data_IF_722740977280
#
_entry.id   IF_722740977280
#
_cell.length_a   1.000
_cell.length_b   1.000
_cell.length_c   1.000
_cell.angle_alpha   90.00
_cell.angle_beta   90.00
_cell.angle_gamma   90.00
#
_symmetry.space_group_name_H-M   'P 1'
#
loop_
_entity.id
_entity.type
_entity.pdbx_description
1 polymer ?
#
# COMPACT_ATOMS: atom_id res chain seq x y z
N UNK A 1 32.85 50.08 -34.66
CA UNK A 1 31.73 49.87 -34.26
C UNK A 1 31.60 48.67 -34.29
N UNK A 2 31.86 47.90 -33.13
CA UNK A 2 30.78 47.89 -31.53
C UNK A 2 29.73 46.57 -32.49
N UNK A 3 30.26 45.76 -32.42
CA UNK A 3 29.20 43.96 -31.71
C UNK A 3 29.14 43.72 -29.90
N UNK A 4 27.60 44.19 -30.13
CA UNK A 4 27.20 44.04 -28.31
C UNK A 4 26.97 42.66 -28.02
N UNK A 5 27.96 42.12 -27.59
CA UNK A 5 27.67 41.07 -26.62
C UNK A 5 26.77 41.25 -25.55
N UNK A 6 25.59 40.79 -25.73
CA UNK A 6 24.06 40.88 -24.58
C UNK A 6 24.56 39.79 -23.59
N UNK A 7 25.31 39.76 -22.34
CA UNK A 7 25.36 38.86 -21.45
C UNK A 7 24.51 39.71 -20.30
N UNK A 8 23.30 38.59 -20.48
CA UNK A 8 22.02 38.49 -19.58
C UNK A 8 22.77 38.77 -18.40
N UNK A 9 22.48 39.71 -17.52
CA UNK A 9 22.97 40.03 -15.59
C UNK A 9 21.98 38.88 -15.28
N UNK A 10 22.88 37.98 -14.59
CA UNK A 10 22.07 36.97 -13.65
C UNK A 10 22.62 37.91 -12.20
N UNK A 11 21.36 38.00 -12.13
CA UNK A 11 20.95 39.63 -10.68
C UNK A 11 21.53 38.05 -9.47
N UNK A 12 22.78 38.35 -9.22
CA UNK A 12 23.15 38.24 -7.92
C UNK A 12 22.50 38.13 -7.05
N UNK A 13 22.05 37.58 -6.76
CA UNK A 13 21.47 37.32 -5.01
C UNK A 13 22.02 38.33 -4.14
N UNK A 14 21.31 38.94 -3.48
CA UNK A 14 22.69 40.37 -2.50
C UNK A 14 23.22 39.07 -1.74
N UNK A 15 24.07 39.07 -1.46
CA UNK A 15 24.69 37.94 0.00
C UNK A 15 24.64 38.47 0.91
N UNK A 16 24.16 39.17 1.80
CA UNK A 16 24.35 40.12 3.09
C UNK A 16 25.56 39.27 3.62
N UNK A 17 26.44 41.07 2.95
CA UNK A 17 28.11 41.41 3.98
C UNK A 17 27.41 40.87 5.42
N UNK A 18 27.41 40.36 5.96
CA UNK A 18 26.99 40.58 7.65
C UNK A 18 28.72 41.38 7.84
N UNK A 19 28.59 42.56 7.70
CA UNK A 19 29.59 43.56 8.43
C UNK A 19 29.47 43.79 10.06
N UNK A 20 30.22 43.12 10.94
CA UNK A 20 30.06 43.13 12.67
C UNK A 20 30.29 41.63 13.16
N UNK A 21 30.94 41.75 14.56
CA UNK A 21 30.98 40.95 14.94
C UNK A 21 29.80 41.06 16.17
N UNK A 22 28.79 40.29 16.00
CA UNK A 22 27.95 39.89 17.22
C UNK A 22 28.08 39.64 18.53
N UNK A 23 28.32 40.58 19.34
CA UNK A 23 28.57 40.41 20.96
C UNK A 23 27.91 38.68 21.30
N UNK A 24 29.24 38.40 22.04
CA UNK A 24 29.55 36.78 22.16
C UNK A 24 28.07 36.50 23.29
N UNK A 25 28.01 37.15 23.71
CA UNK A 25 26.81 37.99 25.12
C UNK A 25 24.86 37.87 24.46
N UNK A 26 24.93 38.62 23.16
CA UNK A 26 23.62 38.61 22.32
C UNK A 26 23.31 37.05 21.70
N UNK A 27 24.73 36.83 21.39
CA UNK A 27 24.26 35.13 20.23
C UNK A 27 23.87 33.62 21.44
N UNK A 28 24.55 34.08 22.62
CA UNK A 28 24.00 33.22 23.79
C UNK A 28 22.45 33.28 24.13
N UNK A 29 22.25 34.75 24.42
CA UNK A 29 20.54 34.92 24.39
C UNK A 29 19.83 34.65 23.03
N UNK A 30 20.54 34.72 21.80
CA UNK A 30 19.59 34.00 20.66
C UNK A 30 19.67 32.52 20.70
N UNK A 31 20.60 31.88 21.31
CA UNK A 31 20.87 30.69 21.42
C UNK A 31 19.66 29.75 22.56
N UNK A 32 20.09 30.60 23.07
CA UNK A 32 19.26 30.25 24.52
C UNK A 32 17.55 30.43 24.46
N UNK A 33 17.42 31.49 23.69
CA UNK A 33 15.66 31.44 23.16
C UNK A 33 15.33 30.95 22.12
N UNK A 34 16.22 30.47 21.09
CA UNK A 34 15.79 29.45 19.86
C UNK A 34 15.76 28.00 20.62
N UNK A 35 16.38 27.54 21.69
CA UNK A 35 16.33 26.21 22.51
C UNK A 35 14.62 26.38 23.48
N UNK A 36 14.35 27.12 23.66
CA UNK A 36 13.37 27.73 24.59
C UNK A 36 12.07 27.67 23.65
N UNK A 37 12.45 27.94 22.76
CA UNK A 37 11.00 28.02 21.42
C UNK A 37 10.85 27.10 21.10
N UNK A 38 11.93 26.00 20.85
CA UNK A 38 11.82 24.52 20.26
C UNK A 38 11.16 23.49 21.32
N UNK A 39 11.52 24.26 22.63
CA UNK A 39 11.05 23.03 23.55
C UNK A 39 9.43 23.40 23.69
N UNK A 40 9.12 25.23 23.98
CA UNK A 40 7.64 25.45 23.79
C UNK A 40 6.69 24.75 23.03
N UNK A 41 7.63 24.21 21.56
CA UNK A 41 6.95 23.93 20.30
C UNK A 41 7.38 22.20 20.35
N UNK A 42 7.47 21.33 21.58
CA UNK A 42 7.39 20.11 21.50
C UNK A 42 8.37 19.33 20.79
N UNK A 43 9.75 20.11 20.69
CA UNK A 43 10.67 20.01 20.57
C UNK A 43 10.86 19.86 19.12
N UNK A 44 10.24 21.06 18.28
CA UNK A 44 9.51 20.89 16.86
C UNK A 44 11.07 22.11 16.52
N UNK A 45 12.15 21.96 15.72
CA UNK A 45 13.13 23.10 15.18
C UNK A 45 12.15 23.80 14.46
N UNK A 46 13.02 25.52 15.05
CA UNK A 46 12.28 26.72 14.41
C UNK A 46 12.53 27.30 13.69
N UNK A 47 12.30 28.21 12.55
CA UNK A 47 12.81 29.18 11.76
C UNK A 47 12.36 30.19 12.82
N UNK A 48 13.38 31.02 12.99
CA UNK A 48 13.06 32.57 14.10
C UNK A 48 13.94 33.59 13.46
N UNK A 49 12.49 34.71 13.42
CA UNK A 49 13.45 36.26 12.81
C UNK A 49 12.92 36.44 14.32
N UNK A 50 14.02 37.67 14.44
CA UNK A 50 14.15 38.25 15.81
C UNK A 50 15.36 39.88 15.54
N UNK A 51 15.09 40.26 16.06
CA UNK A 51 15.94 41.97 16.51
C UNK A 51 16.22 41.82 17.45
N UNK A 52 17.29 43.18 17.61
CA UNK A 52 17.83 43.59 18.71
C UNK A 52 18.21 45.08 18.55
N UNK A 53 17.50 45.36 20.10
CA UNK A 53 17.30 47.34 19.63
C UNK A 53 18.20 47.91 20.67
N UNK A 54 19.10 47.08 21.12
CA UNK A 54 20.52 47.89 21.90
C UNK A 54 20.42 47.16 23.57
N UNK A 55 19.38 46.47 23.64
CA UNK A 55 19.03 46.16 25.17
C UNK A 55 18.29 45.04 25.67
N UNK A 56 17.19 45.16 24.48
CA UNK A 56 16.20 43.53 24.66
C UNK A 56 16.46 42.87 23.02
N UNK A 57 15.88 41.59 23.09
CA UNK A 57 15.83 40.58 21.96
C UNK A 57 14.41 40.29 21.77
N UNK A 58 14.07 40.60 20.64
CA UNK A 58 12.81 40.62 20.20
C UNK A 58 12.43 39.58 19.06
N UNK A 59 11.46 38.69 19.51
CA UNK A 59 10.38 37.76 18.55
C UNK A 59 9.76 38.47 17.58
N UNK A 60 10.26 38.61 16.38
CA UNK A 60 9.41 38.99 14.83
C UNK A 60 8.44 37.70 14.83
N UNK A 61 8.61 36.68 14.17
CA UNK A 61 8.23 35.57 14.01
C UNK A 61 9.27 33.90 14.54
N UNK A 62 8.40 33.25 14.76
CA UNK A 62 8.95 31.99 14.52
C UNK A 62 8.04 31.09 14.14
N UNK A 63 8.61 30.09 12.99
CA UNK A 63 7.50 28.94 12.42
C UNK A 63 8.44 27.46 11.73
N UNK A 64 7.74 26.80 12.45
CA UNK A 64 8.45 25.39 12.01
C UNK A 64 9.62 25.29 10.49
N UNK A 65 10.76 24.71 11.26
CA UNK A 65 11.08 24.29 10.33
C UNK A 65 10.73 22.87 9.18
N UNK A 66 10.11 23.03 7.97
CA UNK A 66 9.78 21.91 7.19
C UNK A 66 10.40 21.54 6.40
N UNK A 67 11.34 21.45 5.83
CA UNK A 67 12.99 21.20 5.28
C UNK A 67 13.63 20.33 5.96
N UNK A 68 13.55 20.05 6.76
CA UNK A 68 13.92 19.07 7.93
C UNK A 68 14.50 17.93 7.29
N UNK A 69 15.85 17.14 7.22
CA UNK A 69 15.55 16.21 7.09
C UNK A 69 15.51 14.81 7.85
N UNK A 70 14.81 13.21 8.00
CA UNK A 70 14.45 13.00 6.54
C UNK A 70 13.08 13.36 6.79
N UNK A 71 12.82 13.58 5.26
CA UNK A 71 11.58 13.83 4.60
C UNK A 71 10.82 12.74 4.84
N UNK A 72 9.47 12.82 5.91
CA UNK A 72 8.19 11.71 5.84
C UNK A 72 7.22 11.89 4.88
N UNK A 73 6.84 11.17 4.17
CA UNK A 73 5.26 11.46 2.96
C UNK A 73 4.57 10.52 2.95
N UNK A 74 3.46 10.89 2.69
CA UNK A 74 1.87 10.00 2.39
C UNK A 74 2.17 10.12 1.25
N UNK A 75 2.62 11.06 0.09
CA UNK A 75 1.86 11.21 -0.76
C UNK A 75 1.78 9.56 -1.64
N UNK A 76 2.80 8.42 -1.51
CA UNK A 76 2.83 7.23 -1.83
C UNK A 76 1.88 6.48 -1.03
N UNK A 77 2.10 6.55 0.42
CA UNK A 77 1.90 5.76 1.42
C UNK A 77 0.43 5.73 1.16
N UNK A 78 -0.14 7.21 0.83
CA UNK A 78 -1.61 7.18 1.22
C UNK A 78 -2.58 6.07 0.41
N UNK A 79 -1.52 5.91 -1.06
CA UNK A 79 -2.62 5.44 -2.33
C UNK A 79 -2.27 3.88 -2.09
N UNK A 80 -1.34 3.63 -1.27
CA UNK A 80 -1.45 1.68 -0.94
C UNK A 80 -1.98 1.38 0.11
N UNK A 81 -1.94 2.37 1.05
CA UNK A 81 -2.82 2.49 2.74
C UNK A 81 -3.78 3.57 3.23
N UNK A 82 -4.83 4.01 2.41
CA UNK A 82 -5.35 5.54 2.61
C UNK A 82 -5.91 5.33 4.19
N UNK A 83 -6.16 4.63 4.70
CA UNK A 83 -6.49 4.88 6.30
C UNK A 83 -5.64 4.33 7.45
N UNK A 84 -6.22 4.49 8.57
CA UNK A 84 -5.29 4.19 9.69
C UNK A 84 -5.24 2.91 9.60
N UNK A 85 -4.17 2.35 10.05
CA UNK A 85 -3.68 0.81 9.93
C UNK A 85 -3.46 0.59 11.88
N UNK A 86 -3.95 -1.07 11.56
CA UNK A 86 -4.05 -1.69 12.77
C UNK A 86 -2.48 -2.09 13.04
N UNK A 87 -1.98 -2.05 14.58
CA UNK A 87 -1.08 -2.52 14.66
C UNK A 87 -0.46 -4.03 14.15
N UNK A 88 -1.83 -5.13 13.76
CA UNK A 88 -1.02 -6.13 13.11
C UNK A 88 -0.75 -6.32 11.91
N UNK A 89 -1.34 -5.35 11.11
CA UNK A 89 -1.49 -5.26 9.58
C UNK A 89 -0.41 -4.77 9.64
N UNK A 90 0.49 -3.74 10.27
CA UNK A 90 1.49 -2.74 9.89
C UNK A 90 2.89 -4.15 10.55
N UNK A 91 2.61 -4.94 11.49
CA UNK A 91 3.73 -5.66 12.03
C UNK A 91 3.97 -6.03 10.88
N UNK A 92 3.23 -6.86 9.97
CA UNK A 92 3.50 -7.98 9.06
C UNK A 92 3.90 -6.83 7.74
N UNK A 93 3.14 -6.08 7.28
CA UNK A 93 3.41 -5.05 5.70
C UNK A 93 4.83 -4.30 6.00
N UNK A 94 5.43 -3.91 7.09
CA UNK A 94 6.40 -3.44 6.95
C UNK A 94 7.91 -4.43 6.56
N UNK A 95 7.79 -5.43 7.52
CA UNK A 95 8.92 -6.35 6.72
C UNK A 95 8.88 -7.00 5.42
N UNK A 96 7.38 -7.39 5.02
CA UNK A 96 7.20 -8.01 4.23
C UNK A 96 7.65 -6.98 2.36
N UNK A 97 7.05 -5.31 3.03
CA UNK A 97 7.24 -4.82 1.66
C UNK A 97 9.18 -4.00 2.44
N UNK A 98 9.15 -3.72 3.33
CA UNK A 98 10.62 -3.21 2.93
C UNK A 98 11.82 -4.04 2.99
N UNK A 99 11.32 -5.55 3.47
CA UNK A 99 12.20 -6.44 3.19
C UNK A 99 12.51 -7.11 1.57
N UNK A 100 11.22 -6.82 0.87
CA UNK A 100 11.10 -7.32 -0.62
C UNK A 100 11.69 -5.77 -1.15
N UNK A 101 11.81 -4.33 -1.12
CA UNK A 101 12.30 -3.49 -1.88
C UNK A 101 13.84 -3.42 -1.20
N UNK A 102 14.21 -3.63 0.18
CA UNK A 102 15.66 -4.15 0.31
C UNK A 102 16.17 -4.91 -0.68
N UNK A 103 16.02 -6.56 -1.03
CA UNK A 103 16.31 -7.24 -1.67
C UNK A 103 16.18 -7.02 -3.41
N UNK A 104 15.24 -6.01 -3.56
CA UNK A 104 15.28 -5.38 -4.90
C UNK A 104 16.50 -4.08 -5.17
N UNK A 105 16.49 -3.47 -4.17
CA UNK A 105 17.88 -2.45 -3.90
C UNK A 105 19.35 -3.46 -3.91
N UNK A 106 18.98 -4.08 -2.95
CA UNK A 106 20.14 -4.78 -2.87
C UNK A 106 21.02 -5.73 -4.32
N UNK A 107 19.83 -5.96 -5.36
CA UNK A 107 20.17 -6.50 -6.22
C UNK A 107 20.95 -5.56 -7.45
N UNK A 108 20.50 -4.18 -7.40
CA UNK A 108 21.41 -3.47 -8.37
C UNK A 108 22.32 -2.69 -7.29
N UNK A 109 22.85 -2.40 -6.00
CA UNK A 109 23.50 -1.88 -5.68
C UNK A 109 24.75 -2.62 -5.29
N UNK A 110 24.77 -4.21 -4.67
CA UNK A 110 25.73 -5.31 -3.85
C UNK A 110 26.03 -4.71 -3.03
N UNK A 111 27.34 -4.76 -2.73
CA UNK A 111 28.15 -4.30 -1.58
C UNK A 111 27.65 -2.86 -0.89
N UNK A 112 27.59 -1.81 -2.25
CA UNK A 112 27.48 -0.72 -2.12
C UNK A 112 25.72 -0.62 -1.11
N UNK A 113 25.17 -1.61 -1.00
CA UNK A 113 23.66 -1.85 -0.12
C UNK A 113 24.46 -1.58 1.38
N UNK A 114 25.51 -1.90 1.96
CA UNK A 114 26.34 -2.25 3.29
C UNK A 114 25.81 -0.52 3.72
N UNK A 115 25.23 -0.73 5.25
CA UNK A 115 24.85 0.49 5.86
C UNK A 115 23.63 1.43 5.47
N UNK A 116 22.98 0.66 4.57
CA UNK A 116 21.69 1.33 4.12
C UNK A 116 20.47 0.13 5.48
N UNK A 117 20.09 0.87 6.26
CA UNK A 117 18.70 0.17 6.81
C UNK A 117 16.96 0.90 6.09
N UNK A 118 16.93 -0.37 5.50
CA UNK A 118 15.56 -0.78 4.71
C UNK A 118 14.54 -0.26 5.40
N UNK A 119 14.32 -0.80 7.13
CA UNK A 119 13.61 -0.85 7.64
C UNK A 119 13.26 0.66 8.23
N UNK A 120 13.40 1.85 7.96
CA UNK A 120 13.73 3.21 7.84
C UNK A 120 13.09 3.61 6.80
N UNK A 121 12.66 2.76 5.39
CA UNK A 121 11.74 3.47 4.64
C UNK A 121 10.71 3.72 4.95
N UNK A 122 9.70 2.88 5.67
CA UNK A 122 8.92 3.29 6.15
C UNK A 122 8.46 3.48 7.71
N UNK A 123 7.70 3.89 8.13
CA UNK A 123 7.16 3.96 9.52
C UNK A 123 5.90 4.69 9.77
N UNK A 124 5.42 4.39 10.80
CA UNK A 124 3.94 4.86 11.58
C UNK A 124 4.01 6.24 11.81
N UNK A 125 3.00 7.40 11.47
CA UNK A 125 2.53 8.43 12.87
C UNK A 125 1.84 8.45 12.87
N UNK A 126 0.64 8.50 14.29
CA UNK A 126 -0.34 8.38 14.42
C UNK A 126 -1.23 7.39 13.69
N UNK A 127 -0.79 5.72 13.97
CA UNK A 127 -1.85 4.67 12.79
C UNK A 127 -1.63 4.94 11.44
N UNK A 128 -0.81 5.81 10.57
CA UNK A 128 -0.74 6.10 9.57
C UNK A 128 0.76 5.78 8.94
N UNK A 129 0.99 5.35 7.73
CA UNK A 129 1.77 5.04 6.99
C UNK A 129 2.78 6.18 6.02
N UNK A 130 4.05 6.32 6.25
CA UNK A 130 4.77 7.22 6.02
C UNK A 130 6.08 6.79 5.42
N UNK A 131 6.06 7.27 3.87
CA UNK A 131 7.72 6.48 3.73
C UNK A 131 8.48 7.61 3.87
N UNK A 132 9.91 7.58 3.83
CA UNK A 132 11.11 8.01 4.00
C UNK A 132 11.58 8.59 2.99
N UNK A 133 11.39 9.56 2.25
CA UNK A 133 11.53 10.00 0.35
C UNK A 133 12.87 10.51 0.69
N UNK A 134 13.64 11.24 1.94
CA UNK A 134 15.00 11.21 1.80
C UNK A 134 16.07 10.07 1.46
N UNK A 135 15.91 9.13 2.21
CA UNK A 135 16.19 7.75 2.34
C UNK A 135 15.80 7.13 1.12
N UNK A 136 14.51 6.72 0.63
CA UNK A 136 13.99 6.28 -0.76
C UNK A 136 15.47 7.23 -2.11
N UNK A 137 14.96 8.89 -1.95
CA UNK A 137 15.40 9.36 -3.03
C UNK A 137 17.52 8.89 -2.78
N UNK A 138 17.92 8.99 -1.50
CA UNK A 138 19.23 8.11 -1.52
C UNK A 138 19.80 7.18 -2.13
N UNK A 139 18.66 5.75 -2.18
CA UNK A 139 18.68 4.95 -2.71
C UNK A 139 18.72 4.76 -4.39
N UNK A 140 18.08 5.47 -5.02
CA UNK A 140 18.01 5.58 -6.16
C UNK A 140 18.93 6.69 -6.99
N UNK A 141 19.60 7.28 -5.90
CA UNK A 141 20.44 8.22 -6.60
C UNK A 141 22.00 7.70 -6.95
N UNK A 142 21.84 6.54 -5.40
CA UNK A 142 23.13 5.51 -5.31
C UNK A 142 22.80 4.77 -6.71
N UNK A 143 21.50 3.89 -7.08
CA UNK A 143 21.65 2.96 -7.95
C UNK A 143 21.78 4.05 -9.49
N UNK A 144 22.15 5.02 -9.94
CA UNK A 144 21.87 5.97 -10.58
C UNK A 144 20.26 6.61 -11.21
N UNK A 145 19.64 6.51 -10.43
CA UNK A 145 18.31 6.87 -10.77
C UNK A 145 18.13 8.36 -10.25
N UNK A 146 17.19 8.74 -10.97
CA UNK A 146 16.69 10.18 -10.38
C UNK A 146 15.63 9.67 -8.89
N UNK A 147 16.21 10.74 -7.99
CA UNK A 147 15.28 10.51 -6.57
C UNK A 147 14.04 10.18 -7.10
N UNK A 148 12.93 11.16 -7.40
CA UNK A 148 11.57 11.00 -8.08
C UNK A 148 11.20 9.69 -8.94
N UNK A 149 12.47 8.46 -8.86
CA UNK A 149 12.14 7.41 -9.35
C UNK A 149 10.81 6.94 -8.96
N UNK A 150 10.21 6.44 -7.50
CA UNK A 150 9.59 5.94 -7.64
C UNK A 150 8.13 6.94 -7.05
N UNK A 151 7.93 8.04 -7.55
CA UNK A 151 6.87 8.47 -8.25
C UNK A 151 6.63 8.57 -9.83
N UNK A 152 7.76 8.90 -10.41
CA UNK A 152 7.74 8.65 -11.84
C UNK A 152 6.40 7.03 -12.11
N UNK A 153 7.48 6.15 -11.12
CA UNK A 153 7.00 4.96 -11.84
C UNK A 153 5.67 4.33 -11.11
N UNK A 154 5.04 4.93 -9.99
CA UNK A 154 3.99 4.76 -9.03
C UNK A 154 2.64 5.84 -9.93
N UNK A 155 3.12 7.06 -10.59
CA UNK A 155 2.08 7.80 -10.88
C UNK A 155 2.33 9.18 -12.46
N UNK A 156 3.00 8.06 -12.64
CA UNK A 156 3.78 8.67 -14.36
C UNK A 156 4.45 10.12 -14.66
N UNK A 157 5.23 10.31 -12.89
CA UNK A 157 5.37 11.79 -12.95
C UNK A 157 6.72 11.69 -14.29
N UNK A 158 7.48 13.38 -14.12
CA UNK A 158 8.42 13.23 -15.55
C UNK A 158 9.64 12.84 -14.97
N UNK A 159 10.27 11.55 -15.39
CA UNK A 159 11.69 11.64 -15.69
C UNK A 159 12.83 12.79 -15.92
N UNK A 160 13.61 13.11 -14.92
CA UNK A 160 14.29 13.71 -15.12
C UNK A 160 15.88 13.00 -15.20
N UNK A 161 16.89 13.43 -15.70
CA UNK A 161 18.13 13.04 -16.80
C UNK A 161 18.78 12.34 -15.65
N UNK A 162 19.03 10.95 -15.66
CA UNK A 162 19.86 9.98 -14.82
C UNK A 162 21.82 10.86 -14.62
N UNK A 163 22.24 11.00 -13.23
CA UNK A 163 23.19 11.17 -13.21
C UNK A 163 23.92 9.98 -13.94
N UNK A 164 24.74 11.03 -15.22
CA UNK A 164 25.37 10.04 -15.97
C UNK A 164 26.57 9.14 -15.43
N UNK A 165 27.81 9.72 -14.34
CA UNK A 165 28.86 8.90 -13.70
C UNK A 165 28.20 8.00 -12.88
N UNK A 166 27.34 8.18 -12.45
CA UNK A 166 26.58 7.06 -11.67
C UNK A 166 25.88 5.82 -11.94
N UNK A 167 24.78 6.44 -12.80
CA UNK A 167 24.47 5.37 -13.86
C UNK A 167 25.45 4.27 -14.12
N UNK A 168 26.57 4.52 -15.21
CA UNK A 168 27.76 3.83 -15.56
C UNK A 168 28.21 3.01 -14.38
N UNK A 169 28.15 3.21 -13.18
CA UNK A 169 28.80 2.75 -12.44
C UNK A 169 27.81 1.75 -11.49
N UNK A 170 27.06 1.50 -12.03
CA UNK A 170 25.46 0.45 -11.66
C UNK A 170 25.00 0.21 -12.77
N UNK A 171 25.47 -0.12 -14.12
CA UNK A 171 25.04 -1.00 -15.41
C UNK A 171 25.18 -2.46 -14.80
N UNK A 172 25.82 -2.88 -14.16
CA UNK A 172 25.13 -4.24 -14.18
C UNK A 172 25.02 -4.97 -13.05
N UNK A 173 24.44 -3.90 -11.74
CA UNK A 173 22.97 -4.33 -11.49
C UNK A 173 21.77 -4.27 -11.82
N UNK A 174 21.75 -2.37 -13.04
CA UNK A 174 20.93 -2.53 -13.43
C UNK A 174 20.51 -3.63 -14.83
N UNK A 175 21.30 -4.08 -15.52
CA UNK A 175 20.94 -5.08 -15.68
C UNK A 175 20.74 -6.75 -15.86
N UNK A 176 21.02 -6.52 -14.05
CA UNK A 176 20.55 -7.85 -13.61
C UNK A 176 18.53 -7.51 -12.99
N UNK A 177 19.08 -6.58 -12.89
CA UNK A 177 17.39 -6.07 -12.54
C UNK A 177 16.58 -6.14 -14.04
N UNK A 178 16.97 -5.66 -14.77
CA UNK A 178 16.20 -5.50 -16.22
C UNK A 178 16.25 -7.49 -16.70
N UNK A 179 17.64 -8.17 -17.06
CA UNK A 179 16.93 -9.30 -17.00
C UNK A 179 15.74 -10.17 -15.77
N UNK A 180 15.61 -9.66 -14.77
CA UNK A 180 14.71 -10.08 -14.14
C UNK A 180 12.96 -9.63 -14.89
N UNK A 181 13.52 -8.50 -14.93
CA UNK A 181 12.06 -7.65 -15.49
C UNK A 181 11.84 -8.68 -17.00
N UNK A 182 12.75 -8.60 -17.76
CA UNK A 182 12.47 -9.46 -18.84
C UNK A 182 12.09 -10.90 -18.45
N UNK A 183 12.66 -11.69 -17.66
CA UNK A 183 12.21 -12.97 -17.42
C UNK A 183 10.49 -13.01 -16.27
N UNK A 184 10.07 -11.93 -16.23
CA UNK A 184 8.84 -11.80 -15.05
C UNK A 184 7.28 -12.30 -15.13
N UNK A 185 6.95 -12.60 -16.45
CA UNK A 185 6.39 -13.65 -16.58
C UNK A 185 6.86 -15.05 -16.50
N UNK A 186 7.68 -15.56 -16.74
CA UNK A 186 8.15 -17.21 -17.04
C UNK A 186 8.77 -17.11 -15.25
N UNK A 187 9.40 -16.64 -14.49
CA UNK A 187 9.24 -16.21 -13.46
C UNK A 187 8.33 -16.54 -12.52
N UNK A 188 7.06 -15.46 -12.58
CA UNK A 188 6.05 -15.82 -11.82
C UNK A 188 5.07 -17.05 -12.35
N UNK A 189 5.54 -17.71 -13.54
CA UNK A 189 4.46 -19.12 -14.03
C UNK A 189 5.06 -19.95 -13.55
N UNK A 190 6.95 -19.98 -13.48
CA UNK A 190 7.38 -21.54 -12.43
C UNK A 190 7.05 -21.07 -11.17
N UNK A 191 7.18 -19.49 -10.32
CA UNK A 191 6.81 -19.71 -8.69
C UNK A 191 4.91 -19.77 -8.53
N UNK A 192 4.15 -19.35 -9.67
CA UNK A 192 2.95 -19.69 -9.47
C UNK A 192 2.41 -21.54 -9.30
N UNK A 193 2.85 -22.49 -10.09
CA UNK A 193 2.79 -23.92 -10.73
C UNK A 193 3.75 -24.75 -9.24
N UNK A 194 4.51 -23.80 -8.61
CA UNK A 194 5.29 -24.54 -7.48
C UNK A 194 5.14 -23.79 -6.06
N UNK A 195 4.69 -22.66 -5.98
CA UNK A 195 4.07 -22.18 -4.60
C UNK A 195 2.79 -21.69 -4.07
N UNK A 196 2.27 -20.86 -5.23
CA UNK A 196 1.01 -20.32 -5.54
C UNK A 196 -0.46 -21.20 -5.29
N UNK A 197 -0.44 -22.03 -6.37
CA UNK A 197 -1.40 -22.74 -6.67
C UNK A 197 -1.29 -23.93 -5.84
N UNK A 198 -0.38 -24.25 -5.60
CA UNK A 198 -0.62 -25.79 -4.74
C UNK A 198 -0.86 -24.91 -2.80
N UNK A 199 -0.27 -23.75 -2.77
CA UNK A 199 -0.93 -23.33 -1.35
C UNK A 199 -2.18 -22.77 -1.45
N UNK A 200 -2.79 -22.40 -2.10
CA UNK A 200 -3.62 -21.63 -2.34
C UNK A 200 -4.94 -22.76 -2.50
N UNK A 201 -4.22 -24.17 -3.06
CA UNK A 201 -5.29 -25.08 -2.76
C UNK A 201 -5.13 -26.14 -2.05
N UNK A 202 -4.24 -25.85 -1.19
CA UNK A 202 -4.20 -26.09 0.20
C UNK A 202 -5.19 -26.00 1.15
N UNK A 203 -4.66 -24.10 1.37
CA UNK A 203 -5.43 -23.16 2.30
C UNK A 203 -7.38 -23.42 1.75
N UNK A 204 -7.47 -23.72 0.48
CA UNK A 204 -9.31 -23.73 0.32
C UNK A 204 -9.79 -24.79 0.45
N UNK A 205 -8.53 -26.20 0.88
CA UNK A 205 -9.43 -27.20 1.00
C UNK A 205 -9.57 -27.86 2.62
N UNK A 206 -9.01 -26.72 3.06
CA UNK A 206 -9.22 -27.17 4.88
C UNK A 206 -9.35 -25.29 5.56
N UNK A 207 -10.51 -25.20 6.12
CA UNK A 207 -10.71 -24.22 6.49
C UNK A 207 -9.95 -23.67 7.78
N UNK A 208 -9.75 -22.75 8.13
CA UNK A 208 -8.69 -22.34 9.51
C UNK A 208 -9.75 -22.34 10.79
N UNK A 209 -10.41 -22.21 10.85
CA UNK A 209 -11.79 -22.26 11.92
C UNK A 209 -11.81 -23.82 12.54
N UNK A 210 -11.55 -24.82 11.72
CA UNK A 210 -10.91 -26.13 11.62
C UNK A 210 -9.76 -26.89 12.73
N UNK A 211 -8.51 -25.66 12.71
CA UNK A 211 -7.59 -26.12 13.36
C UNK A 211 -6.85 -25.52 14.59
N UNK A 212 -6.24 -26.05 15.36
CA UNK A 212 -5.73 -26.15 16.51
C UNK A 212 -4.92 -24.72 16.39
N UNK A 213 -4.03 -23.79 17.67
CA UNK A 213 -3.91 -22.79 17.60
C UNK A 213 -2.50 -22.98 16.73
N UNK A 214 -1.68 -23.56 17.45
CA UNK A 214 -0.50 -23.96 16.13
C UNK A 214 -0.45 -24.26 15.23
N UNK A 215 -1.48 -24.99 14.50
CA UNK A 215 -1.42 -25.56 13.60
C UNK A 215 -1.49 -24.02 12.51
N UNK A 216 -2.83 -23.33 13.30
CA UNK A 216 -3.45 -22.03 12.75
C UNK A 216 -1.95 -20.71 12.50
N UNK A 217 -0.92 -21.09 13.55
CA UNK A 217 0.29 -20.27 13.33
C UNK A 217 1.58 -20.67 12.55
N UNK A 218 1.45 -22.09 12.26
CA UNK A 218 2.17 -22.84 11.18
C UNK A 218 1.48 -21.93 9.80
N UNK A 219 0.49 -22.06 9.42
CA UNK A 219 -0.88 -22.09 8.30
C UNK A 219 -0.09 -19.94 8.30
N UNK A 220 -0.28 -19.61 9.03
CA UNK A 220 0.08 -18.20 9.02
C UNK A 220 1.54 -17.95 8.57
N UNK A 221 2.58 -18.83 9.34
CA UNK A 221 3.95 -18.72 8.83
C UNK A 221 4.12 -18.88 7.34
N UNK A 222 3.45 -20.37 6.75
CA UNK A 222 3.51 -20.79 5.24
C UNK A 222 2.99 -19.55 4.90
N UNK A 223 1.72 -18.85 4.82
CA UNK A 223 1.20 -17.62 3.39
C UNK A 223 2.11 -16.44 3.92
N UNK A 224 2.82 -16.67 5.10
CA UNK A 224 3.74 -14.93 5.32
C UNK A 224 4.87 -15.48 3.91
N UNK A 225 5.20 -16.62 4.21
CA UNK A 225 6.76 -16.97 3.19
C UNK A 225 5.93 -16.88 1.57
N UNK A 226 5.12 -17.19 1.54
CA UNK A 226 4.48 -17.48 0.21
C UNK A 226 3.87 -15.50 -0.55
N UNK A 227 3.64 -15.12 0.70
CA UNK A 227 3.32 -13.87 0.14
C UNK A 227 4.62 -12.78 0.42
N UNK A 228 5.70 -13.41 0.67
CA UNK A 228 6.69 -12.73 0.47
C UNK A 228 7.38 -12.51 -0.72
N UNK A 229 7.01 -13.70 -2.02
CA UNK A 229 7.08 -13.99 -3.25
C UNK A 229 6.30 -12.80 -4.06
N UNK A 230 5.17 -13.12 -3.25
CA UNK A 230 4.10 -12.70 -4.36
C UNK A 230 4.06 -11.22 -4.22
N UNK A 231 4.79 -10.48 -2.85
CA UNK A 231 4.81 -9.29 -2.57
C UNK A 231 5.67 -8.63 -3.69
N UNK A 232 6.92 -9.78 -3.98
CA UNK A 232 7.61 -9.34 -5.47
C UNK A 232 7.00 -9.28 -6.85
N UNK A 233 6.64 -10.08 -6.87
CA UNK A 233 5.79 -9.15 -8.08
C UNK A 233 4.44 -8.17 -7.81
N UNK A 234 3.77 -8.24 -6.87
CA UNK A 234 2.88 -7.05 -6.50
C UNK A 234 3.53 -5.70 -7.10
N UNK A 235 4.89 -6.09 -6.29
CA UNK A 235 6.07 -4.20 -6.68
C UNK A 235 6.31 -4.22 -7.94
N UNK A 236 7.00 -5.49 -8.83
CA UNK A 236 7.67 -5.17 -9.95
C UNK A 236 6.39 -5.49 -11.04
N UNK A 237 5.14 -6.21 -11.13
CA UNK A 237 4.34 -6.10 -12.16
C UNK A 237 3.93 -4.79 -12.66
N UNK A 238 3.41 -3.97 -11.75
CA UNK A 238 2.96 -2.30 -11.96
C UNK A 238 3.99 -1.62 -12.67
N UNK A 239 5.45 -1.42 -12.17
CA UNK A 239 6.55 -0.99 -12.78
C UNK A 239 6.60 -1.30 -14.07
N UNK A 240 6.53 -2.81 -14.45
CA UNK A 240 7.01 -3.08 -15.67
C UNK A 240 5.81 -2.60 -16.82
N UNK A 241 4.59 -2.84 -16.21
CA UNK A 241 3.58 -2.24 -16.72
C UNK A 241 3.62 -0.34 -16.99
N UNK A 242 3.88 -0.20 -16.45
CA UNK A 242 4.27 1.49 -16.06
C UNK A 242 5.09 1.97 -17.21
N UNK A 243 6.08 0.86 -16.74
CA UNK A 243 7.39 1.32 -17.93
C UNK A 243 7.20 0.71 -19.11
N UNK A 244 6.64 0.07 -19.47
CA UNK A 244 6.65 -0.47 -21.16
C UNK A 244 5.33 0.20 -21.60
N UNK A 245 4.25 0.88 -20.72
CA UNK A 245 3.14 2.10 -21.55
C UNK A 245 4.09 3.02 -21.36
N UNK A 246 5.33 3.99 -20.63
CA UNK A 246 6.24 4.69 -21.09
C UNK A 246 7.23 4.94 -22.42
N UNK A 247 7.80 3.79 -22.49
CA UNK A 247 8.76 3.38 -23.63
C UNK A 247 7.93 3.14 -24.68
N UNK A 248 6.70 2.68 -25.13
CA UNK A 248 6.50 2.17 -26.38
C UNK A 248 4.77 3.50 -26.66
N UNK A 249 4.56 4.38 -25.86
CA UNK A 249 3.26 5.66 -25.69
C UNK A 249 2.28 4.84 -25.91
N UNK A 250 1.90 3.65 -24.79
CA UNK A 250 0.49 3.52 -25.20
C UNK A 250 -0.45 3.97 -24.16
N UNK A 251 -1.38 4.41 -24.29
CA UNK A 251 -2.25 5.12 -23.40
C UNK A 251 -3.25 3.78 -22.94
N UNK A 252 -3.80 4.53 -21.75
CA UNK A 252 -4.82 3.18 -20.62
C UNK A 252 -5.94 2.94 -21.77
N UNK A 253 -6.65 3.93 -22.51
CA UNK A 253 -7.69 3.39 -23.41
C UNK A 253 -7.56 2.43 -24.44
N UNK A 254 -6.52 2.23 -24.44
CA UNK A 254 -5.91 1.06 -25.38
C UNK A 254 -5.70 -0.55 -25.00
N UNK A 255 -5.79 -0.69 -23.14
CA UNK A 255 -5.63 -1.91 -22.99
C UNK A 255 -7.33 -1.92 -22.26
N UNK A 256 -7.09 -3.71 -22.36
CA UNK A 256 -8.39 -3.91 -22.01
C UNK A 256 -8.08 -4.42 -20.42
N UNK A 257 -8.82 -4.23 -19.66
CA UNK A 257 -8.67 -3.80 -17.59
C UNK A 257 -10.31 -4.78 -17.63
N UNK A 258 -10.26 -5.38 -18.38
CA UNK A 258 -11.75 -6.60 -18.09
C UNK A 258 -11.42 -7.74 -17.52
N UNK A 259 -10.16 -7.95 -17.40
CA UNK A 259 -9.63 -9.28 -16.75
C UNK A 259 -9.01 -8.79 -15.48
N UNK A 260 -9.04 -7.64 -15.27
CA UNK A 260 -8.23 -7.27 -13.94
C UNK A 260 -9.17 -7.86 -12.88
N UNK A 261 -8.93 -8.24 -11.42
CA UNK A 261 -10.05 -8.81 -10.50
C UNK A 261 -10.91 -7.63 -10.53
N UNK A 262 -10.86 -6.50 -9.26
CA UNK A 262 -11.63 -5.47 -9.35
C UNK A 262 -12.65 -5.49 -10.65
N UNK A 263 -12.16 -5.70 -12.04
CA UNK A 263 -13.20 -5.07 -13.01
C UNK A 263 -13.83 -6.23 -13.63
N UNK A 264 -13.01 -7.49 -13.29
CA UNK A 264 -14.25 -9.01 -13.55
C UNK A 264 -15.09 -8.67 -12.12
N UNK A 265 -15.04 -8.91 -11.42
CA UNK A 265 -15.88 -8.51 -10.35
C UNK A 265 -17.13 -7.88 -10.46
N UNK A 266 -16.77 -6.62 -10.96
CA UNK A 266 -18.24 -6.19 -11.13
C UNK A 266 -18.74 -6.30 -12.42
N UNK A 267 -18.01 -6.82 -13.48
CA UNK A 267 -18.71 -7.54 -15.02
C UNK A 267 -19.67 -8.45 -14.34
N UNK A 268 -19.00 -9.54 -13.44
CA UNK A 268 -19.71 -10.79 -13.16
C UNK A 268 -21.41 -10.02 -12.43
N UNK A 269 -21.29 -9.11 -11.55
CA UNK A 269 -22.33 -8.62 -10.42
C UNK A 269 -23.22 -7.75 -11.65
N UNK A 270 -22.54 -7.22 -12.69
CA UNK A 270 -23.79 -6.23 -13.80
C UNK A 270 -24.21 -7.31 -14.08
N UNK A 271 -24.07 -8.54 -15.40
CA UNK A 271 -24.74 -9.82 -15.45
C UNK A 271 -25.61 -10.25 -14.39
N UNK A 272 -24.87 -10.50 -13.23
CA UNK A 272 -26.11 -11.10 -12.32
C UNK A 272 -27.08 -9.93 -11.74
N UNK A 273 -26.95 -8.72 -11.97
CA UNK A 273 -27.99 -7.52 -12.15
C UNK A 273 -29.12 -7.60 -13.06
N UNK A 274 -28.16 -7.58 -14.57
CA UNK A 274 -29.30 -8.16 -15.75
C UNK A 274 -30.23 -8.94 -15.27
N UNK A 275 -29.75 -10.15 -15.46
CA UNK A 275 -30.53 -11.83 -14.60
C UNK A 275 -31.47 -11.77 -13.86
N UNK A 276 -31.39 -10.54 -12.61
CA UNK A 276 -31.88 -10.63 -11.90
C UNK A 276 -33.27 -9.66 -12.06
N UNK A 277 -32.83 -8.52 -13.03
CA UNK A 277 -34.20 -7.72 -13.55
C UNK A 277 -35.04 -8.34 -14.58
N UNK A 278 -34.53 -9.23 -15.68
CA UNK A 278 -35.25 -10.00 -16.28
C UNK A 278 -36.37 -10.87 -15.63
N UNK A 279 -35.88 -11.14 -14.43
CA UNK A 279 -36.40 -12.20 -13.26
C UNK A 279 -37.56 -11.71 -12.71
N UNK A 280 -37.38 -10.64 -11.93
CA UNK A 280 -38.10 -9.30 -10.93
C UNK A 280 -38.30 -8.21 -11.77
N UNK A 281 -39.70 -8.27 -11.96
CA UNK A 281 -40.42 -6.52 -12.07
C UNK A 281 -40.38 -5.64 -10.97
N UNK A 282 -39.13 -5.25 -10.34
CA UNK A 282 -39.09 -4.98 -8.89
C UNK A 282 -39.98 -3.55 -9.41
N UNK A 283 -40.71 -3.02 -8.16
CA UNK A 283 -41.06 -1.20 -8.75
C UNK A 283 -39.71 -0.49 -8.29
N UNK A 284 -39.67 0.56 -8.56
CA UNK A 284 -38.59 1.21 -8.41
C UNK A 284 -38.51 2.23 -6.58
N UNK A 285 -39.33 1.98 -5.85
CA UNK A 285 -39.65 2.15 -4.32
C UNK A 285 -39.28 0.93 -3.19
N UNK A 286 -38.34 -0.26 -4.22
CA UNK A 286 -37.83 -1.58 -3.82
C UNK A 286 -36.32 -1.17 -3.49
N UNK A 287 -35.60 -0.04 -4.22
CA UNK A 287 -34.54 -0.18 -4.92
C UNK A 287 -33.54 0.70 -4.11
N UNK A 288 -34.16 1.56 -2.88
CA UNK A 288 -33.96 2.40 -1.66
C UNK A 288 -33.29 1.46 -0.45
N UNK A 289 -33.87 0.37 -0.42
CA UNK A 289 -33.01 -0.28 0.65
C UNK A 289 -32.64 -1.40 0.04
N UNK A 290 -31.01 -2.08 0.19
CA UNK A 290 -30.79 -3.27 -0.24
C UNK A 290 -31.83 -4.59 0.62
N UNK A 291 -31.54 -4.52 2.04
CA UNK A 291 -32.18 -5.21 2.74
C UNK A 291 -33.47 -5.74 2.09
N UNK A 292 -34.65 -4.71 2.00
CA UNK A 292 -35.86 -5.06 1.34
C UNK A 292 -35.69 -5.92 -0.45
N UNK A 293 -34.71 -5.79 -0.88
CA UNK A 293 -34.17 -6.41 -2.28
C UNK A 293 -33.58 -7.54 -2.03
N UNK A 294 -32.64 -8.16 -0.90
CA UNK A 294 -32.76 -9.35 -0.48
C UNK A 294 -33.77 -10.02 0.18
N UNK A 295 -34.73 -9.44 0.80
CA UNK A 295 -35.59 -10.07 1.23
C UNK A 295 -36.70 -10.35 0.17
N UNK A 296 -37.25 -9.71 -0.59
CA UNK A 296 -38.05 -9.82 -1.53
C UNK A 296 -37.18 -11.41 -2.36
N UNK A 297 -35.96 -11.22 -2.68
CA UNK A 297 -35.46 -12.24 -3.69
C UNK A 297 -35.42 -13.88 -3.26
N UNK A 298 -35.49 -13.69 -1.51
CA UNK A 298 -35.66 -14.62 -1.21
C UNK A 298 -37.06 -15.47 -0.98
N UNK A 299 -38.74 -14.65 -1.09
CA UNK A 299 -39.45 -15.08 -1.11
C UNK A 299 -40.16 -15.81 -2.25
N UNK A 300 -39.23 -14.86 -3.74
CA UNK A 300 -40.14 -15.56 -5.27
C UNK A 300 -38.57 -17.28 -5.49
N UNK A 301 -39.26 -17.99 -5.80
CA UNK A 301 -38.93 -19.43 -6.27
C UNK A 301 -37.27 -18.87 -7.18
N UNK A 302 -37.85 -18.10 -8.49
CA UNK A 302 -36.97 -17.03 -9.29
C UNK A 302 -35.70 -16.35 -8.70
N UNK A 303 -36.07 -15.91 -7.42
CA UNK A 303 -35.35 -15.25 -6.71
C UNK A 303 -34.08 -16.27 -5.73
N UNK A 304 -34.73 -17.60 -6.09
CA UNK A 304 -33.47 -18.09 -5.21
C UNK A 304 -32.50 -18.45 -6.02
N UNK A 305 -32.40 -18.58 -7.39
CA UNK A 305 -31.38 -18.98 -8.31
C UNK A 305 -30.72 -17.66 -8.50
N UNK A 306 -31.07 -16.29 -8.10
CA UNK A 306 -30.15 -15.28 -7.77
C UNK A 306 -29.28 -15.41 -7.01
N UNK A 307 -29.69 -15.24 -5.38
CA UNK A 307 -29.22 -15.80 -4.08
C UNK A 307 -27.90 -16.49 -4.48
N UNK A 308 -28.07 -17.97 -5.14
CA UNK A 308 -27.22 -19.21 -5.64
C UNK A 308 -26.13 -18.53 -6.08
N UNK A 309 -26.56 -17.96 -7.17
CA UNK A 309 -25.29 -17.18 -8.03
C UNK A 309 -24.56 -16.09 -7.48
N UNK A 310 -25.68 -15.41 -6.18
CA UNK A 310 -24.35 -14.16 -5.89
C UNK A 310 -23.86 -14.71 -5.00
N UNK A 311 -24.16 -16.02 -3.80
CA UNK A 311 -23.35 -16.84 -3.11
C UNK A 311 -22.12 -17.62 -3.74
N UNK A 312 -22.25 -17.79 -5.22
CA UNK A 312 -21.24 -18.50 -6.06
C UNK A 312 -20.23 -17.15 -6.48
N UNK A 313 -20.87 -15.81 -6.70
CA UNK A 313 -20.19 -14.47 -6.74
C UNK A 313 -19.16 -14.31 -5.31
N UNK A 314 -19.87 -13.89 -4.23
CA UNK A 314 -19.26 -14.94 -2.58
C UNK A 314 -17.90 -15.34 -3.07
N UNK A 315 -18.26 -16.41 -3.31
CA UNK A 315 -17.21 -17.61 -3.46
C UNK A 315 -15.81 -17.23 -3.95
N UNK A 316 -16.17 -16.91 -5.74
CA UNK A 316 -15.08 -16.37 -6.47
C UNK A 316 -14.33 -15.12 -6.19
N UNK A 317 -15.22 -14.02 -6.11
CA UNK A 317 -14.84 -12.77 -5.56
C UNK A 317 -14.26 -12.47 -4.44
N UNK A 318 -15.24 -13.13 -3.01
CA UNK A 318 -15.30 -12.84 -1.66
C UNK A 318 -14.04 -12.66 -0.43
N UNK A 319 -12.90 -12.90 -1.77
CA UNK A 319 -11.74 -12.28 -0.89
C UNK A 319 -11.62 -11.10 -1.04
N UNK A 320 -11.83 -10.57 -1.90
CA UNK A 320 -11.80 -8.47 -2.38
C UNK A 320 -12.52 -8.07 -1.09
N UNK A 321 -11.59 -6.99 -0.56
CA UNK A 321 -12.28 -5.84 0.14
C UNK A 321 -11.77 -4.65 -0.05
N UNK A 322 -12.52 -3.59 0.64
CA UNK A 322 -12.14 -2.18 0.02
C UNK A 322 -10.73 -1.55 0.32
N UNK A 323 -9.60 -2.12 1.00
CA UNK A 323 -8.46 -2.36 1.05
C UNK A 323 -7.53 -3.23 1.00
N UNK A 324 -7.65 -3.79 0.02
CA UNK A 324 -6.73 -4.92 -0.29
C UNK A 324 -5.70 -5.09 0.43
N UNK A 325 -4.75 -4.37 0.96
CA UNK A 325 -3.34 -3.79 1.82
C UNK A 325 -3.46 -4.38 3.15
N UNK A 326 -4.37 -4.23 3.98
CA UNK A 326 -5.10 -4.29 4.91
C UNK A 326 -5.83 -4.92 5.63
N UNK A 327 -5.34 -5.92 6.08
CA UNK A 327 -5.92 -7.41 6.58
C UNK A 327 -6.77 -7.25 7.91
N UNK A 328 -6.76 -6.31 8.46
CA UNK A 328 -7.52 -5.73 9.32
C UNK A 328 -9.41 -5.24 8.32
N UNK A 329 -9.49 -5.18 7.71
CA UNK A 329 -10.24 -5.20 6.80
C UNK A 329 -11.32 -6.08 6.46
N UNK A 330 -12.56 -6.69 6.28
CA UNK A 330 -13.27 -7.50 5.98
C UNK A 330 -13.34 -7.85 4.81
N UNK A 331 -13.00 -9.01 4.32
CA UNK A 331 -13.23 -9.19 2.72
C UNK A 331 -14.86 -9.26 2.58
N UNK A 332 -15.27 -9.06 1.38
CA UNK A 332 -17.05 -9.31 1.06
C UNK A 332 -17.46 -10.70 1.49
N UNK A 333 -16.84 -12.27 1.54
CA UNK A 333 -17.20 -13.03 2.13
C UNK A 333 -17.29 -13.02 3.63
N UNK A 334 -16.99 -11.84 4.47
CA UNK A 334 -17.23 -11.07 5.81
C UNK A 334 -18.30 -10.95 5.55
N UNK A 335 -17.91 -9.52 5.14
CA UNK A 335 -19.09 -8.43 5.01
C UNK A 335 -19.53 -8.10 3.71
N UNK A 336 -21.01 -8.99 3.03
CA UNK A 336 -21.55 -8.56 2.05
C UNK A 336 -21.95 -7.36 1.50
N UNK A 337 -22.03 -6.35 2.73
CA UNK A 337 -22.73 -5.32 2.53
C UNK A 337 -22.27 -4.42 1.85
N UNK A 338 -21.24 -4.23 1.41
CA UNK A 338 -20.69 -2.80 -0.12
C UNK A 338 -21.11 -3.75 -1.19
N UNK A 339 -21.16 -4.92 -1.72
CA UNK A 339 -21.79 -5.77 -2.53
C UNK A 339 -23.06 -5.60 -3.29
N UNK A 340 -23.65 -5.97 -1.57
CA UNK A 340 -24.83 -5.90 -1.91
C UNK A 340 -25.55 -4.57 -2.04
N UNK A 341 -25.31 -3.29 -1.87
CA UNK A 341 -25.23 -2.13 -2.38
C UNK A 341 -25.21 -1.87 -3.54
N UNK A 342 -23.87 -2.18 -4.56
CA UNK A 342 -23.45 -1.99 -5.51
C UNK A 342 -24.34 -3.04 -6.61
N UNK A 343 -24.75 -4.16 -6.28
CA UNK A 343 -25.85 -5.35 -7.05
C UNK A 343 -27.20 -4.85 -6.78
N UNK A 344 -27.42 -3.71 -6.01
CA UNK A 344 -29.38 -3.50 -6.34
C UNK A 344 -28.49 -2.11 -6.45
N UNK A 345 -28.06 -1.37 -7.22
CA UNK A 345 -27.46 -0.11 -7.60
C UNK A 345 -27.35 -0.65 -9.11
N UNK A 346 -26.93 -1.94 -9.11
CA UNK A 346 -26.72 -2.20 -10.82
C UNK A 346 -28.19 -2.76 -11.47
N UNK A 347 -28.76 -3.09 -10.54
CA UNK A 347 -30.40 -4.20 -10.49
C UNK A 347 -30.94 -2.69 -10.93
N UNK A 348 -31.07 -1.57 -10.82
CA UNK A 348 -32.04 -0.80 -10.29
C UNK A 348 -31.57 0.71 -11.30
N UNK A 349 -30.16 0.67 -11.56
CA UNK A 349 -29.62 1.82 -12.59
C UNK A 349 -28.55 0.55 -13.38
N UNK A 350 -28.63 0.03 -14.88
CA UNK A 350 -27.74 -0.20 -15.72
C UNK A 350 -26.76 0.57 -15.82
N UNK A 351 -25.30 -0.09 -15.17
CA UNK A 351 -23.99 0.51 -15.22
C UNK A 351 -23.73 1.25 -17.00
N UNK A 352 -22.97 2.37 -17.30
CA UNK A 352 -22.78 2.16 -18.61
C UNK A 352 -22.00 0.98 -18.95
N UNK A 353 -21.97 0.51 -20.19
CA UNK A 353 -21.41 -0.56 -20.54
C UNK A 353 -19.75 -0.49 -21.21
N UNK A 354 -19.04 -1.71 -20.11
CA UNK A 354 -17.65 -1.10 -19.87
C UNK A 354 -17.00 -2.27 -21.27
N UNK A 355 -17.10 -1.35 -22.75
CA UNK A 355 -16.91 -2.13 -23.28
C UNK A 355 -15.10 -2.63 -23.92
N UNK A 356 -15.05 -3.42 -24.38
CA UNK A 356 -13.34 -4.03 -24.10
C UNK A 356 -12.64 -3.36 -25.57
N UNK A 357 -11.43 -2.39 -25.96
CA UNK A 357 -10.87 -2.43 -27.03
C UNK A 357 -11.23 -2.97 -28.09
N UNK A 358 -12.32 -2.59 -29.30
CA UNK A 358 -12.51 -3.52 -30.62
C UNK A 358 -11.20 -4.11 -31.49
N UNK A 359 -9.82 -3.30 -31.13
CA UNK A 359 -8.73 -3.73 -31.91
C UNK A 359 -7.40 -2.75 -31.16
N UNK A 360 -6.79 -3.74 -30.87
CA UNK A 360 -5.54 -3.45 -30.25
C UNK A 360 -4.26 -2.93 -30.91
N UNK A 361 -3.57 -2.34 -30.99
CA UNK A 361 -2.12 -2.00 -31.97
C UNK A 361 -1.45 -2.96 -31.18
N UNK A 362 -0.01 -3.44 -32.05
CA UNK A 362 0.58 -4.52 -31.81
C UNK A 362 1.31 -4.11 -30.69
N UNK A 363 1.80 -2.82 -30.75
CA UNK A 363 2.45 -2.19 -29.08
C UNK A 363 1.44 -2.34 -27.75
N UNK A 364 0.12 -1.79 -27.90
CA UNK A 364 -0.61 -2.40 -26.96
C UNK A 364 -1.22 -3.74 -26.38
N UNK A 365 -0.99 -4.88 -27.22
CA UNK A 365 -0.93 -5.94 -27.11
C UNK A 365 0.51 -6.53 -26.54
N UNK A 366 1.64 -6.12 -26.56
CA UNK A 366 2.91 -6.17 -25.86
C UNK A 366 2.60 -5.77 -24.32
N UNK A 367 2.03 -4.45 -24.34
CA UNK A 367 1.49 -4.21 -22.83
C UNK A 367 0.47 -4.83 -22.57
N UNK A 368 -0.48 -4.83 -22.88
CA UNK A 368 -1.30 -5.92 -22.59
C UNK A 368 -0.88 -7.19 -21.13
N UNK A 369 -0.06 -7.74 -22.08
CA UNK A 369 0.33 -9.29 -21.42
C UNK A 369 0.79 -8.40 -20.21
N UNK A 370 1.23 -7.21 -19.99
CA UNK A 370 2.17 -7.10 -18.35
C UNK A 370 0.94 -6.66 -17.76
N UNK A 371 -0.09 -6.08 -18.35
CA UNK A 371 -1.44 -5.77 -17.42
C UNK A 371 -2.13 -6.79 -17.08
N UNK A 372 -2.19 -8.30 -18.19
CA UNK A 372 -2.65 -9.36 -17.54
C UNK A 372 -1.95 -9.58 -16.47
N UNK A 373 -0.60 -9.99 -16.91
CA UNK A 373 0.37 -10.49 -15.33
C UNK A 373 0.13 -9.53 -14.09
N UNK A 374 0.08 -8.08 -14.01
CA UNK A 374 -0.25 -7.45 -12.87
C UNK A 374 -1.41 -7.93 -12.41
N UNK A 375 -3.11 -8.15 -13.67
CA UNK A 375 -4.31 -8.68 -12.92
C UNK A 375 -3.93 -9.86 -11.60
N UNK A 376 -3.29 -11.30 -12.64
CA UNK A 376 -3.27 -12.43 -12.09
C UNK A 376 -2.25 -12.67 -10.90
N UNK A 377 -0.91 -11.53 -10.42
CA UNK A 377 -0.89 -10.98 -9.82
C UNK A 377 -1.71 -10.72 -8.36
N UNK A 378 -2.31 -9.24 -8.44
CA UNK A 378 -3.14 -8.76 -8.14
C UNK A 378 -4.34 -10.12 -7.33
N UNK A 379 -4.55 -10.51 -7.95
CA UNK A 379 -5.56 -11.92 -7.34
C UNK A 379 -4.87 -12.97 -6.45
N UNK A 380 -3.65 -13.50 -7.18
CA UNK A 380 -3.21 -14.24 -5.96
C UNK A 380 -2.43 -13.64 -4.71
N UNK A 381 -2.22 -12.34 -4.81
CA UNK A 381 -1.50 -11.61 -3.24
C UNK A 381 -3.02 -11.33 -2.73
N UNK A 382 -4.25 -10.74 -3.02
CA UNK A 382 -5.32 -10.58 -2.57
C UNK A 382 -6.02 -12.43 -1.67
N UNK A 383 -5.86 -13.00 -2.67
CA UNK A 383 -6.36 -13.97 -2.22
C UNK A 383 -5.60 -14.74 -1.15
N UNK A 384 -4.01 -14.07 -0.83
CA UNK A 384 -2.86 -14.88 0.05
C UNK A 384 -3.71 -13.84 1.17
N UNK A 385 -3.79 -12.23 0.87
CA UNK A 385 -3.98 -11.59 1.67
C UNK A 385 -5.17 -12.13 2.72
N UNK A 386 -6.68 -12.28 2.07
CA UNK A 386 -7.50 -13.17 2.62
C UNK A 386 -7.53 -13.95 3.55
N UNK A 387 -6.78 -15.44 3.04
CA UNK A 387 -6.28 -16.43 3.61
C UNK A 387 -5.62 -15.98 4.81
N UNK A 388 -4.75 -14.99 5.03
CA UNK A 388 -3.97 -14.54 6.00
C UNK A 388 -5.01 -14.10 7.03
N UNK A 389 -5.83 -13.20 6.55
CA UNK A 389 -7.19 -12.80 7.70
C UNK A 389 -7.60 -13.47 8.63
N UNK A 390 -8.22 -14.40 7.67
CA UNK A 390 -9.19 -15.68 7.54
C UNK A 390 -8.50 -16.87 8.87
N UNK A 391 -7.11 -16.85 8.93
CA UNK A 391 -6.52 -17.40 9.71
C UNK A 391 -6.10 -16.89 11.27
N UNK A 392 -6.30 -15.43 10.56
CA UNK A 392 -6.09 -14.79 12.35
C UNK A 392 -7.47 -14.41 12.92
N UNK A 393 -8.32 -14.96 11.97
CA UNK A 393 -10.05 -14.78 12.49
C UNK A 393 -10.62 -15.57 13.27
N UNK A 394 -9.90 -17.10 12.67
CA UNK A 394 -9.77 -18.17 13.65
C UNK A 394 -9.54 -18.63 14.63
N UNK A 395 -8.29 -17.75 14.71
CA UNK A 395 -7.37 -17.86 15.92
C UNK A 395 -8.01 -16.37 17.00
N UNK A 396 -8.39 -15.68 16.56
CA UNK A 396 -9.38 -15.14 17.76
C UNK A 396 -10.59 -15.25 18.24
N UNK A 397 -11.65 -16.23 17.34
CA UNK A 397 -12.79 -17.07 17.76
C UNK A 397 -12.14 -17.92 19.01
N UNK A 398 -10.87 -18.73 18.85
CA UNK A 398 -10.57 -19.68 20.08
C UNK A 398 -10.24 -18.95 21.26
N UNK A 399 -9.83 -17.37 20.88
CA UNK A 399 -8.97 -16.68 21.92
C UNK A 399 -10.32 -16.04 22.55
N UNK A 400 -11.43 -15.76 22.50
CA UNK A 400 -13.04 -15.08 22.39
C UNK A 400 -13.84 -16.24 23.17
N UNK A 401 -13.51 -17.55 23.06
CA UNK A 401 -14.32 -18.83 23.36
C UNK A 401 -13.56 -19.00 24.35
N UNK A 402 -12.14 -18.77 24.76
CA UNK A 402 -11.40 -19.10 25.53
C UNK A 402 -11.44 -17.78 26.80
N UNK A 403 -12.30 -16.37 26.39
CA UNK A 403 -12.00 -15.43 26.95
C UNK A 403 -10.74 -14.71 27.16
N UNK A 404 -9.91 -15.48 26.27
CA UNK A 404 -8.55 -14.12 26.55
C UNK A 404 -8.53 -13.16 25.61
N UNK A 405 -9.25 -13.21 24.75
CA UNK A 405 -9.92 -11.83 24.30
C UNK A 405 -11.51 -11.35 24.53
N UNK A 406 -11.51 -10.22 24.49
CA UNK A 406 -13.08 -9.30 24.94
C UNK A 406 -14.06 -9.30 23.95
N UNK A 407 -13.51 -8.82 22.84
CA UNK A 407 -14.85 -7.72 21.65
C UNK A 407 -13.41 -8.49 20.41
N UNK A 408 -14.61 -9.33 19.48
CA UNK A 408 -13.99 -9.59 17.66
C UNK A 408 -13.16 -8.01 17.20
N UNK A 409 -12.22 -8.44 16.87
CA UNK A 409 -11.65 -7.56 16.56
C UNK A 409 -10.38 -6.97 17.03
N UNK A 410 -10.21 -7.71 18.24
CA UNK A 410 -9.21 -7.13 19.39
C UNK A 410 -7.73 -7.82 18.64
N UNK A 411 -7.72 -9.07 18.17
CA UNK A 411 -6.78 -9.21 17.45
C UNK A 411 -5.67 -8.38 16.61
N UNK A 412 -6.40 -7.62 16.12
CA UNK A 412 -6.18 -6.22 14.87
C UNK A 412 -5.35 -5.16 16.09
N UNK A 413 -5.38 -5.52 17.05
CA UNK A 413 -4.33 -4.75 17.85
C UNK A 413 -3.64 -5.31 18.62
N UNK A 414 -3.08 -6.36 18.22
CA UNK A 414 -1.15 -7.20 18.58
C UNK A 414 -0.34 -7.24 17.83
N UNK A 415 0.56 -7.02 17.57
CA UNK A 415 1.73 -7.11 17.06
C UNK A 415 1.75 -8.91 16.75
N UNK A 416 2.48 -9.18 15.08
CA UNK A 416 2.29 -10.47 15.18
C UNK A 416 3.20 -11.35 16.12
N UNK A 417 4.50 -10.72 16.28
CA UNK A 417 4.90 -11.09 17.33
C UNK A 417 4.65 -11.40 19.10
N UNK A 418 3.70 -10.80 19.42
CA UNK A 418 3.00 -10.87 20.42
C UNK A 418 1.92 -12.12 20.39
N UNK A 419 1.26 -12.36 18.96
CA UNK A 419 0.42 -13.52 18.88
C UNK A 419 1.22 -14.68 19.00
N UNK A 420 2.77 -14.33 18.57
CA UNK A 420 3.40 -15.74 18.68
C UNK A 420 3.88 -16.49 20.09
N UNK A 421 4.12 -15.33 20.35
CA UNK A 421 4.42 -15.80 22.44
C UNK A 421 3.37 -16.22 22.82
N UNK A 422 1.77 -15.50 22.66
CA UNK A 422 0.69 -16.08 22.92
C UNK A 422 0.76 -17.13 22.74
N UNK A 423 0.66 -17.59 21.58
CA UNK A 423 0.26 -19.05 21.17
C UNK A 423 1.42 -19.63 21.97
N UNK A 424 2.41 -19.63 21.87
CA UNK A 424 3.69 -20.36 22.39
C UNK A 424 3.82 -20.43 24.14
N UNK A 425 2.67 -19.65 24.67
CA UNK A 425 2.58 -19.93 26.35
C UNK A 425 4.04 -19.27 26.89
N UNK A 426 4.57 -18.29 26.14
CA UNK A 426 6.33 -18.34 26.60
C UNK A 426 6.02 -16.54 27.44
N UNK A 427 4.98 -16.43 27.07
CA UNK A 427 4.79 -14.80 28.20
C UNK A 427 3.64 -14.62 29.18
N UNK A 428 3.82 -14.93 30.09
CA UNK A 428 2.83 -14.64 30.94
C UNK A 428 2.30 -13.41 31.30
N UNK A 429 3.32 -12.55 31.06
CA UNK A 429 3.26 -10.98 31.54
C UNK A 429 1.84 -10.41 30.71
N UNK A 430 2.31 -11.22 29.05
CA UNK A 430 1.67 -10.43 28.37
C UNK A 430 0.20 -10.66 27.96
N UNK A 431 0.39 -11.99 28.31
CA UNK A 431 -1.13 -12.48 28.91
C UNK A 431 -2.01 -12.01 29.57
N UNK A 432 -1.55 -11.66 30.99
CA UNK A 432 -1.86 -11.24 32.19
C UNK A 432 -3.13 -9.71 31.67
N UNK A 433 -2.08 -8.88 30.94
CA UNK A 433 -2.07 -7.16 30.68
C UNK A 433 -2.94 -7.01 29.19
N UNK A 434 -3.23 -8.30 28.28
CA UNK A 434 -3.29 -8.44 26.96
C UNK A 434 -4.90 -7.34 27.07
N UNK A 435 -5.54 -7.65 27.84
CA UNK A 435 -7.18 -6.20 27.61
C UNK A 435 -6.79 -5.07 27.49
N UNK A 436 -5.58 -4.96 29.06
CA UNK A 436 -5.40 -3.58 28.86
C UNK A 436 -4.38 -3.07 27.95
N UNK A 437 -3.48 -3.91 26.91
CA UNK A 437 -2.41 -3.61 26.26
C UNK A 437 -3.51 -3.25 24.90
N UNK A 438 -4.65 -3.90 24.38
CA UNK A 438 -5.70 -3.31 23.31
C UNK A 438 -6.51 -2.35 23.95
N UNK A 439 -6.59 -2.06 24.79
CA UNK A 439 -7.41 -0.54 25.40
C UNK A 439 -6.38 0.51 25.47
N UNK A 440 -5.04 0.46 25.49
CA UNK A 440 -4.49 1.35 24.88
C UNK A 440 -3.86 1.52 23.20
N UNK A 441 -4.19 0.92 22.74
CA UNK A 441 -4.12 0.97 21.41
C UNK A 441 -5.24 1.12 21.10
N UNK A 442 -6.64 1.13 21.30
CA UNK A 442 -7.94 1.78 20.76
C UNK A 442 -8.11 3.23 20.93
N UNK A 443 -7.48 3.36 22.00
CA UNK A 443 -7.64 4.99 21.94
C UNK A 443 -6.38 5.32 21.40
#
# INVERSE_FOLDING_TARGET
>A
KEDKEDKGEFSQIPTPQIEGDLPPALIQKVAILARELENRYHGIPQDIEWSYDGQELWVLQARPITTLQPIWTRKIAAEVIPGQIRPLTWSINRPLTCGVWGEIFTLVLGKRAQGLDFKETATLHYSHAYFNATLLGDIFRRMGLPPESLEFLTRGAKFSKPPMSSTLRNVPGLLRLLGREWNLDQDFEVDYQKYFAPTLSQLNAQPASELAPVAILDRIDKILTVLKRATYYSILAPLSLSLRQALLKVKDKELDRSQTPEVASLRSLTRLAEDARHLLRLEPATCENPASVFGSLAEFPDGQSILEQFNQFLEEYGYLSDVATDIAVPTWKEDPQPVRHIFVQFLCESPPASRPPKRQRLQAELVQVRLNLKGRVTEIYSQLLAQLRWSFIALEQLWLQSSLLSEPGDIFFLEFAEIQRLVAGSDPTLRENLNQLVQVRLN
#
